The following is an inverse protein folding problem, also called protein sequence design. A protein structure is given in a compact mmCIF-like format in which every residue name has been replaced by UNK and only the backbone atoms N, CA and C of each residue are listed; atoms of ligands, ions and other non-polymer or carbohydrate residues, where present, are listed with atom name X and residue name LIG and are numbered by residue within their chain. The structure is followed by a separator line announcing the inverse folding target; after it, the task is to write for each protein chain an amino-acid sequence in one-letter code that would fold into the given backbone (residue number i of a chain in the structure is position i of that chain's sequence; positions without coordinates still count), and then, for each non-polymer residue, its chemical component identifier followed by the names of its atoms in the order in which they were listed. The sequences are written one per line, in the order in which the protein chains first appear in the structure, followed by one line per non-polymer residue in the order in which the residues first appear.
data_IF_421871951761
#
_entry.id   IF_421871951761
#
_cell.length_a   1.000
_cell.length_b   1.000
_cell.length_c   1.000
_cell.angle_alpha   90.00
_cell.angle_beta   90.00
_cell.angle_gamma   90.00
#
_symmetry.space_group_name_H-M   'P 1'
#
loop_
_entity.id
_entity.type
_entity.pdbx_description
1 polymer ?
#
# COMPACT_ATOMS: atom_id res chain seq x y z
N UNK A 1 -13.92 14.81 -7.68
CA UNK A 1 -12.59 14.80 -7.36
C UNK A 1 -12.42 13.12 -8.48
N UNK A 2 -11.19 13.51 -8.89
CA UNK A 2 -10.27 11.83 -9.34
C UNK A 2 -10.14 11.15 -8.49
N UNK A 3 -10.03 9.79 -8.47
CA UNK A 3 -9.33 8.75 -7.74
C UNK A 3 -8.62 8.11 -8.61
N UNK A 4 -7.42 7.30 -8.66
CA UNK A 4 -6.62 6.69 -9.07
C UNK A 4 -6.72 5.63 -8.86
N UNK A 5 -7.03 4.42 -9.38
CA UNK A 5 -6.78 2.88 -9.10
C UNK A 5 -6.66 2.28 -10.18
N UNK A 6 -5.27 1.40 -9.80
CA UNK A 6 -4.90 0.70 -10.40
C UNK A 6 -4.94 -0.91 -10.33
N UNK A 7 -4.79 -1.75 -10.96
CA UNK A 7 -4.42 -3.05 -10.06
C UNK A 7 -3.42 -3.32 -10.45
N UNK A 8 -2.56 -3.58 -9.27
CA UNK A 8 -0.68 -3.81 -9.30
C UNK A 8 -1.14 -5.91 -8.85
N UNK A 9 0.50 -6.06 -9.87
CA UNK A 9 0.56 -7.82 -9.02
C UNK A 9 1.43 -7.44 -7.75
N UNK A 10 0.90 -7.49 -6.23
CA UNK A 10 1.34 -7.86 -4.99
C UNK A 10 2.19 -9.19 -4.68
N UNK A 11 3.14 -9.09 -4.09
CA UNK A 11 3.58 -10.57 -4.13
C UNK A 11 4.37 -10.15 -2.80
N UNK A 12 4.43 -11.32 -2.06
CA UNK A 12 4.77 -11.57 -1.10
C UNK A 12 5.27 -13.31 -0.46
N UNK A 13 5.82 -13.52 0.82
CA UNK A 13 6.05 -14.40 1.48
C UNK A 13 5.52 -15.65 1.04
N UNK A 14 3.78 -15.88 1.02
CA UNK A 14 3.16 -16.81 1.05
C UNK A 14 2.32 -17.14 -0.54
N UNK A 15 2.51 -16.50 -1.47
CA UNK A 15 1.98 -16.21 -2.79
C UNK A 15 1.88 -14.54 -3.58
N UNK A 16 1.28 -15.00 -4.32
CA UNK A 16 0.96 -13.34 -5.32
C UNK A 16 -0.10 -13.34 -5.73
N UNK A 17 -0.76 -12.08 -6.20
CA UNK A 17 -2.32 -11.73 -6.17
C UNK A 17 -2.34 -10.29 -7.17
N UNK A 18 -3.22 -9.93 -8.41
CA UNK A 18 -3.27 -8.74 -8.42
C UNK A 18 -4.05 -8.19 -7.54
N UNK A 19 -4.62 -7.18 -6.80
CA UNK A 19 -5.04 -6.76 -6.33
C UNK A 19 -5.35 -4.86 -6.93
N UNK A 20 -6.52 -4.22 -6.76
CA UNK A 20 -6.69 -2.83 -7.56
C UNK A 20 -6.09 -1.95 -6.15
N UNK A 21 -5.57 -1.31 -6.29
CA UNK A 21 -4.64 -0.27 -5.59
C UNK A 21 -5.04 1.17 -5.34
N UNK A 22 -5.88 1.87 -4.43
CA UNK A 22 -6.29 3.10 -4.86
C UNK A 22 -4.91 3.91 -4.48
N UNK A 23 -4.51 5.14 -4.96
CA UNK A 23 -3.67 5.91 -4.35
C UNK A 23 -4.04 6.95 -3.95
N UNK A 24 -4.05 7.46 -2.46
CA UNK A 24 -4.39 8.18 -1.93
C UNK A 24 -3.07 9.06 -0.94
N UNK A 25 -2.88 10.24 -1.39
CA UNK A 25 -2.13 11.32 -1.33
C UNK A 25 -2.47 11.91 0.34
N UNK A 26 -3.95 11.64 0.46
CA UNK A 26 -4.51 12.03 1.84
C UNK A 26 -4.27 11.29 3.08
N UNK A 27 -3.79 9.93 2.39
CA UNK A 27 -3.07 8.89 3.61
C UNK A 27 -1.63 8.91 4.18
N UNK A 28 -1.67 9.17 4.67
CA UNK A 28 -0.05 8.97 5.42
C UNK A 28 0.76 7.81 5.32
N UNK A 29 0.06 6.79 5.52
CA UNK A 29 0.74 5.41 5.66
C UNK A 29 -0.08 4.28 4.52
N UNK A 30 0.67 3.45 3.98
CA UNK A 30 -0.05 2.47 3.06
C UNK A 30 -0.80 1.38 3.91
N UNK A 31 -1.97 1.02 3.22
CA UNK A 31 -2.97 -0.29 3.95
C UNK A 31 -3.42 -1.18 3.24
N UNK A 32 -3.85 -2.35 3.09
CA UNK A 32 -4.11 -3.27 3.06
C UNK A 32 -5.31 -3.95 3.79
N UNK A 33 -7.05 -4.57 2.84
CA UNK A 33 -7.52 -5.44 4.11
C UNK A 33 -7.35 -6.78 4.22
N UNK A 34 -7.93 -7.09 5.49
CA UNK A 34 -7.10 -8.44 6.06
C UNK A 34 -7.90 -9.71 5.35
N UNK A 35 -8.72 -9.19 4.27
CA UNK A 35 -8.99 -10.73 3.47
C UNK A 35 -8.43 -11.06 2.73
N UNK A 36 -6.79 -10.23 1.90
CA UNK A 36 -6.15 -10.63 1.45
C UNK A 36 -5.01 -11.32 1.78
N UNK A 37 -4.40 -11.02 3.11
CA UNK A 37 -2.94 -10.88 3.93
C UNK A 37 -2.48 -12.20 3.93
N UNK A 38 -3.61 -13.47 3.91
CA UNK A 38 -2.82 -14.25 4.25
C UNK A 38 -2.65 -15.24 2.92
N UNK A 39 -3.29 -14.89 2.31
CA UNK A 39 -2.82 -15.73 1.02
C UNK A 39 -1.75 -14.97 0.32
N UNK A 40 -1.25 -13.93 0.83
CA UNK A 40 0.09 -13.49 0.50
C UNK A 40 0.94 -13.45 1.19
N UNK A 41 0.91 -13.65 2.55
CA UNK A 41 2.04 -13.16 2.94
C UNK A 41 2.09 -13.47 4.95
N UNK A 42 2.57 -13.86 5.55
CA UNK A 42 2.74 -13.64 7.07
C UNK A 42 2.69 -12.50 7.36
N UNK A 43 1.98 -12.28 8.37
CA UNK A 43 1.33 -10.96 8.90
C UNK A 43 2.29 -10.74 10.10
N UNK A 44 2.71 -9.44 10.48
CA UNK A 44 3.87 -9.17 11.79
C UNK A 44 2.75 -8.80 12.45
N UNK A 45 3.12 -8.77 14.16
CA UNK A 45 2.12 -8.23 14.92
C UNK A 45 2.76 -7.49 15.33
N UNK A 46 2.59 -5.91 15.68
CA UNK A 46 3.26 -4.68 16.03
C UNK A 46 3.90 -5.18 17.59
N UNK A 47 4.40 -4.78 17.85
CA UNK A 47 5.29 -4.49 19.13
C UNK A 47 4.19 -3.90 20.14
N UNK A 48 3.53 -2.51 19.22
CA UNK A 48 2.87 -1.88 20.05
C UNK A 48 1.08 -1.45 18.99
N UNK A 49 0.44 -1.34 19.46
CA UNK A 49 -1.22 -1.26 18.67
C UNK A 49 -0.56 0.15 18.22
N UNK A 50 -1.37 0.69 17.00
CA UNK A 50 -1.46 1.99 16.86
C UNK A 50 -2.96 2.23 16.32
N UNK A 51 -3.58 3.36 17.11
CA UNK A 51 -4.76 3.96 16.93
C UNK A 51 -4.68 5.25 15.56
N UNK A 52 -5.19 5.23 14.27
CA UNK A 52 -5.42 5.46 13.34
C UNK A 52 -6.75 6.09 13.31
N UNK A 53 -6.85 7.56 13.15
CA UNK A 53 -8.02 8.70 13.29
C UNK A 53 -8.87 8.23 11.95
N UNK A 54 -9.90 7.95 12.15
CA UNK A 54 -10.79 7.74 10.90
C UNK A 54 -11.37 9.09 9.88
N UNK A 55 -11.83 9.38 8.90
CA UNK A 55 -12.42 10.50 8.54
C UNK A 55 -13.68 10.77 9.62
N UNK A 56 -14.08 9.86 9.66
CA UNK A 56 -15.60 10.15 11.31
C UNK A 56 -14.45 10.76 12.59
N UNK A 57 -15.17 11.85 12.80
CA UNK A 57 -14.63 12.43 14.27
C UNK A 57 -14.99 11.57 15.25
N UNK A 58 -14.26 11.24 16.44
CA UNK A 58 -14.03 10.94 17.37
C UNK A 58 -13.79 9.31 17.61
N UNK A 59 -13.49 8.45 16.04
CA UNK A 59 -13.42 7.60 15.11
C UNK A 59 -12.17 7.08 15.90
N UNK A 60 -11.75 6.05 15.74
CA UNK A 60 -10.24 5.72 16.05
C UNK A 60 -10.68 3.90 15.06
N UNK A 61 -9.23 3.47 14.72
CA UNK A 61 -9.38 2.17 14.57
C UNK A 61 -7.57 1.75 14.66
N UNK A 62 -7.91 0.56 15.54
CA UNK A 62 -6.61 0.43 16.35
C UNK A 62 -6.23 -0.63 15.38
N UNK A 63 -4.57 -0.82 14.79
CA UNK A 63 -3.95 -1.26 14.05
C UNK A 63 -2.95 -2.38 14.95
N UNK A 64 -3.12 -4.12 14.76
CA UNK A 64 -2.08 -4.86 15.37
C UNK A 64 -1.21 -5.38 14.45
N UNK A 65 -1.71 -5.29 13.26
CA UNK A 65 -0.43 -6.50 12.13
C UNK A 65 -0.22 -5.10 10.97
N UNK A 66 1.05 -5.99 10.50
CA UNK A 66 1.92 -5.06 9.03
C UNK A 66 1.90 -6.52 8.50
N UNK A 67 2.35 -6.01 7.29
CA UNK A 67 2.63 -6.99 6.20
C UNK A 67 3.81 -6.19 5.58
N UNK A 68 4.64 -6.98 4.99
CA UNK A 68 5.79 -6.99 3.92
C UNK A 68 5.16 -7.34 2.93
N UNK A 69 4.85 -6.08 1.64
CA UNK A 69 4.72 -7.06 0.21
C UNK A 69 5.72 -6.29 -1.10
N UNK A 70 5.90 -7.01 -1.76
CA UNK A 70 6.47 -6.18 -2.93
C UNK A 70 5.54 -5.81 -3.97
N UNK A 71 5.58 -4.67 -4.95
CA UNK A 71 4.71 -4.60 -6.26
C UNK A 71 5.12 -4.19 -7.27
N UNK A 72 4.54 -4.37 -7.87
CA UNK A 72 5.04 -4.00 -9.43
C UNK A 72 4.40 -3.25 -10.71
N UNK A 73 5.14 -2.04 -10.86
CA UNK A 73 4.45 -0.51 -11.54
C UNK A 73 4.81 -1.08 -12.51
N UNK A 74 4.54 -0.87 -13.77
CA UNK A 74 5.41 -0.53 -15.22
C UNK A 74 6.69 -1.63 -15.03
N UNK A 75 6.51 -2.96 -14.53
CA UNK A 75 7.55 -3.81 -14.29
C UNK A 75 8.34 -3.62 -13.80
N UNK A 76 7.96 -2.54 -12.54
CA UNK A 76 9.13 -2.00 -11.86
C UNK A 76 9.10 -2.58 -10.53
N UNK A 77 10.06 -3.51 -9.64
CA UNK A 77 9.44 -3.73 -8.45
C UNK A 77 9.81 -2.86 -7.20
N UNK A 78 8.78 -2.54 -6.19
CA UNK A 78 8.72 -1.73 -5.35
C UNK A 78 8.27 -2.31 -4.17
N UNK A 79 8.67 -2.17 -3.24
CA UNK A 79 8.22 -2.44 -1.72
C UNK A 79 8.00 -1.76 -0.38
N UNK A 80 6.70 -2.72 0.36
CA UNK A 80 6.64 -1.07 1.56
C UNK A 80 6.38 -2.54 2.65
N UNK A 81 6.23 -1.74 4.01
CA UNK A 81 4.98 -2.28 4.84
C UNK A 81 3.41 -1.76 4.46
N UNK A 82 2.77 -2.59 4.69
CA UNK A 82 1.21 -2.31 4.79
C UNK A 82 0.70 -2.51 6.02
N UNK A 83 0.19 -1.49 6.49
CA UNK A 83 -0.49 -1.97 7.39
C UNK A 83 -2.06 -3.09 7.33
N UNK A 84 -2.26 -3.81 8.51
CA UNK A 84 -3.64 -4.31 7.54
C UNK A 84 -4.77 -3.87 8.75
N UNK A 85 -5.63 -2.98 7.99
CA UNK A 85 -6.66 -2.74 8.54
C UNK A 85 -7.97 -3.28 8.54
N UNK A 86 -8.49 -3.22 9.66
CA UNK A 86 -10.03 -3.87 9.84
C UNK A 86 -10.96 -3.32 9.46
N UNK A 87 -11.56 -4.28 8.45
CA UNK A 87 -12.73 -2.85 8.09
C UNK A 87 -12.26 -2.19 7.13
N UNK A 88 -11.53 -2.03 6.19
CA UNK A 88 -11.18 -1.54 4.94
C UNK A 88 -11.85 -1.89 3.80
N UNK A 89 -12.44 -0.92 3.22
CA UNK A 89 -13.29 -0.72 1.97
C UNK A 89 -12.39 -0.93 0.96
N UNK A 90 -11.23 -0.78 0.80
CA UNK A 90 -10.69 -1.06 -0.11
C UNK A 90 -9.67 -2.20 -0.34
N UNK A 91 -9.16 -2.92 -1.48
CA UNK A 91 -8.52 -3.86 -1.54
C UNK A 91 -6.89 -3.58 -0.80
N UNK A 92 -6.66 -2.75 -1.72
CA UNK A 92 -4.88 -1.97 -0.96
C UNK A 92 -5.36 -0.37 -1.19
N UNK A 93 -4.11 0.68 -0.06
CA UNK A 93 -4.27 1.35 -0.03
C UNK A 93 -2.52 2.27 -0.22
N UNK A 94 -2.40 2.50 -1.20
CA UNK A 94 -1.18 3.21 -1.51
C UNK A 94 -0.98 4.74 -1.23
N UNK A 95 -0.26 4.86 0.60
CA UNK A 95 -0.23 5.92 1.11
C UNK A 95 0.67 7.13 0.87
N UNK A 96 1.15 8.41 1.04
CA UNK A 96 1.70 9.45 1.05
C UNK A 96 3.14 8.50 0.79
N UNK A 97 3.25 8.23 2.23
CA UNK A 97 4.71 7.77 2.51
C UNK A 97 5.54 6.91 1.11
N UNK A 98 4.64 5.80 0.88
CA UNK A 98 5.16 5.22 -0.06
C UNK A 98 5.44 6.01 -1.36
N UNK A 99 4.52 6.88 -2.00
CA UNK A 99 4.46 7.34 -3.29
C UNK A 99 5.94 8.39 -3.42
N UNK A 100 6.09 8.87 -1.84
CA UNK A 100 7.30 10.09 -1.73
C UNK A 100 8.88 8.82 -1.51
N UNK A 101 8.57 7.73 -1.22
CA UNK A 101 9.68 6.53 -1.16
C UNK A 101 10.08 6.45 -2.50
N UNK A 102 9.20 6.30 -3.44
CA UNK A 102 9.34 5.57 -4.60
C UNK A 102 9.01 6.73 -5.37
N UNK A 103 9.13 8.07 -5.47
CA UNK A 103 8.92 8.86 -6.75
C UNK A 103 7.63 8.84 -7.15
N UNK A 104 6.47 7.99 -6.94
CA UNK A 104 5.17 8.35 -7.91
C UNK A 104 4.62 8.65 -7.89
N UNK A 105 4.46 9.41 -9.30
CA UNK A 105 3.71 10.47 -9.63
C UNK A 105 2.25 9.86 -10.34
N UNK A 106 1.16 10.77 -10.09
CA UNK A 106 -0.12 10.95 -10.45
C UNK A 106 -0.42 11.75 -11.27
N UNK A 107 -0.82 10.97 -12.85
CA UNK A 107 -1.42 11.57 -13.52
C UNK A 107 -2.95 11.44 -13.69
N UNK A 108 -3.29 12.41 -13.29
CA UNK A 108 -4.81 12.53 -13.22
C UNK A 108 -5.60 12.43 -14.45
N UNK A 109 -4.31 13.19 -15.78
CA UNK A 109 -5.46 13.40 -16.83
C UNK A 109 -5.32 12.10 -17.88
N UNK A 110 -4.57 10.77 -17.26
CA UNK A 110 -4.48 9.60 -18.25
C UNK A 110 -5.69 8.62 -17.01
N UNK A 111 -5.42 9.07 -15.49
CA UNK A 111 -5.89 8.35 -14.85
C UNK A 111 -4.42 7.07 -14.43
N UNK A 112 -3.30 7.45 -14.34
CA UNK A 112 -2.80 6.53 -13.77
C UNK A 112 -1.35 6.98 -12.81
N UNK A 113 -0.98 5.77 -12.63
CA UNK A 113 0.39 6.06 -11.85
C UNK A 113 1.32 5.75 -12.29
N UNK A 114 2.63 6.58 -12.16
CA UNK A 114 3.80 6.14 -12.99
C UNK A 114 4.75 6.39 -12.17
N UNK A 115 5.76 5.67 -12.39
CA UNK A 115 6.98 4.97 -11.36
C UNK A 115 8.69 5.23 -12.64
N UNK A 116 9.64 6.05 -11.79
CA UNK A 116 10.45 6.00 -12.94
C UNK A 116 11.43 4.44 -12.52
N UNK A 117 11.61 3.73 -13.29
CA UNK A 117 12.63 2.58 -13.33
C UNK A 117 13.88 3.38 -12.19
N UNK A 118 14.55 4.09 -12.48
CA UNK A 118 15.55 4.55 -11.87
C UNK A 118 15.76 4.36 -9.69
N UNK A 119 14.59 4.12 -9.88
CA UNK A 119 13.99 4.33 -8.25
C UNK A 119 14.35 2.86 -7.74
N UNK A 120 13.86 1.96 -8.13
CA UNK A 120 13.80 0.74 -7.70
C UNK A 120 15.65 -0.11 -7.94
N UNK A 121 16.24 0.80 -8.15
CA UNK A 121 17.92 0.31 -8.37
C UNK A 121 18.17 0.62 -7.03
N UNK A 122 19.08 -0.73 -6.51
CA UNK A 122 19.81 -1.20 -5.56
C UNK A 122 20.98 -1.07 -5.52
N UNK A 123 21.30 0.03 -4.46
CA UNK A 123 22.85 -0.05 -4.62
C UNK A 123 23.28 -0.02 -2.65
N UNK A 124 23.91 -0.81 -2.36
CA UNK A 124 24.31 -1.04 -1.12
C UNK A 124 25.67 -0.32 -0.91
N UNK A 125 26.48 -0.13 -1.57
CA UNK A 125 27.72 0.91 -1.65
C UNK A 125 27.91 1.45 -3.03
#
# INVERSE_FOLDING_TARGET
MSVIKNPLLFVGSKGEKTLYALFDSGANLSCISPNFVDELAIKEHLGRIRRIATASEGHFIEIEYAVRLDFYMNDVLLSDEFLVVPGLSEEVIIGAATMQKWRIKLDFEHDLALVDPKVARMQLI
#
